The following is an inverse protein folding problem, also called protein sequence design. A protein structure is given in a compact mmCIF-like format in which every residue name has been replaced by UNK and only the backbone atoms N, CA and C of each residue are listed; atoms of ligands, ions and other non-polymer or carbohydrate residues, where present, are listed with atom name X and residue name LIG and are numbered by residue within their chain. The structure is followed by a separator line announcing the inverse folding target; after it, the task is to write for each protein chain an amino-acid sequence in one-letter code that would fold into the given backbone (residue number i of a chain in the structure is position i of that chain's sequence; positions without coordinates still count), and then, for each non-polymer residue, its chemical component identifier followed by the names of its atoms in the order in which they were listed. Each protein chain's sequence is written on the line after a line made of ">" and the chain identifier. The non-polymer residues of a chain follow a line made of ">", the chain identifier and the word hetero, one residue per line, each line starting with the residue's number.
data_IF_236155185713
#
_entry.id   IF_236155185713
#
_cell.length_a   1.000
_cell.length_b   1.000
_cell.length_c   1.000
_cell.angle_alpha   90.00
_cell.angle_beta   90.00
_cell.angle_gamma   90.00
#
_symmetry.space_group_name_H-M   'P 1'
#
loop_
_entity.id
_entity.type
_entity.pdbx_description
1 polymer ?
#
# COMPACT_ATOMS: atom_id res chain seq x y z
N UNK A 1 7.89 -3.13 -4.59
CA UNK A 1 6.94 -4.69 -5.68
C UNK A 1 4.87 -3.99 -5.25
N UNK A 2 4.58 -4.59 -6.17
CA UNK A 2 3.40 -4.56 -6.15
C UNK A 2 2.58 -5.66 -5.55
N UNK A 3 1.98 -5.31 -4.42
CA UNK A 3 1.23 -6.02 -3.33
C UNK A 3 -0.31 -6.78 -3.97
N UNK A 4 -0.56 -8.13 -4.32
CA UNK A 4 -1.55 -8.51 -4.77
C UNK A 4 -2.82 -9.04 -3.82
N UNK A 5 -4.12 -8.39 -3.82
CA UNK A 5 -4.75 -8.81 -2.39
C UNK A 5 -4.88 -10.66 -2.98
N UNK A 6 -4.56 -11.41 -1.32
CA UNK A 6 -4.85 -12.55 -1.10
C UNK A 6 -6.17 -12.91 -0.75
N UNK A 7 -6.80 -14.39 -1.20
CA UNK A 7 -8.21 -15.01 -0.57
C UNK A 7 -8.23 -15.17 0.82
N UNK A 8 -9.18 -15.46 1.10
CA UNK A 8 -9.10 -16.12 2.75
C UNK A 8 -8.41 -16.86 2.56
N UNK A 9 -8.20 -18.02 2.06
CA UNK A 9 -7.41 -19.14 2.18
C UNK A 9 -6.14 -18.63 2.16
N UNK A 10 -5.66 -18.29 1.55
CA UNK A 10 -4.31 -17.42 0.86
C UNK A 10 -3.63 -17.43 1.96
N UNK A 11 -4.44 -16.01 2.97
CA UNK A 11 -3.75 -15.34 3.89
C UNK A 11 -3.77 -16.30 5.31
N UNK A 12 -4.70 -17.10 5.35
CA UNK A 12 -4.39 -18.04 6.19
C UNK A 12 -3.13 -18.92 6.17
N UNK A 13 -2.81 -19.40 5.11
CA UNK A 13 -1.20 -20.02 4.82
C UNK A 13 -0.48 -18.89 4.86
N UNK A 14 0.00 -17.27 4.91
CA UNK A 14 0.63 -16.45 4.67
C UNK A 14 0.36 -16.50 6.25
N UNK A 15 -0.79 -16.21 7.07
CA UNK A 15 -0.29 -16.47 8.85
C UNK A 15 0.73 -17.16 9.08
N UNK A 16 0.66 -18.20 9.15
CA UNK A 16 1.89 -19.76 9.34
C UNK A 16 3.05 -19.33 8.73
N UNK A 17 3.20 -18.66 7.30
CA UNK A 17 4.42 -18.53 6.59
C UNK A 17 5.23 -16.90 7.47
N UNK A 18 4.65 -16.01 7.73
CA UNK A 18 5.20 -15.12 8.75
C UNK A 18 5.65 -15.58 9.74
N UNK A 19 4.82 -16.39 10.74
CA UNK A 19 5.70 -16.90 12.17
C UNK A 19 6.87 -17.52 11.59
N UNK A 20 6.64 -18.43 10.34
CA UNK A 20 7.96 -19.39 10.22
C UNK A 20 9.10 -19.10 9.49
N UNK A 21 9.03 -17.54 8.93
CA UNK A 21 10.14 -16.92 8.09
C UNK A 21 10.54 -17.19 6.71
N UNK A 22 11.29 -18.69 7.25
CA UNK A 22 11.88 -19.78 5.84
C UNK A 22 11.59 -20.79 6.47
N UNK A 23 10.93 -21.71 5.54
CA UNK A 23 10.47 -22.84 5.82
C UNK A 23 10.62 -23.96 4.68
N UNK A 24 10.42 -25.55 4.74
CA UNK A 24 9.90 -26.49 4.10
C UNK A 24 8.97 -26.48 3.92
N UNK A 25 8.45 -27.75 3.14
CA UNK A 25 7.15 -28.13 3.22
C UNK A 25 7.15 -28.76 4.09
N UNK A 26 7.91 -29.70 5.01
CA UNK A 26 7.52 -30.39 6.38
C UNK A 26 7.10 -29.86 7.10
N UNK A 27 7.95 -28.50 7.34
CA UNK A 27 7.27 -28.10 8.49
C UNK A 27 6.34 -27.20 8.89
N UNK A 28 5.50 -26.80 7.62
CA UNK A 28 4.88 -26.51 7.24
C UNK A 28 3.37 -27.81 7.89
N UNK A 29 3.94 -29.07 7.95
CA UNK A 29 2.63 -30.19 7.49
C UNK A 29 2.77 -30.51 8.71
N UNK A 30 3.93 -30.04 10.12
CA UNK A 30 4.29 -30.50 11.70
C UNK A 30 3.52 -29.26 12.20
N UNK A 31 3.09 -27.98 11.49
CA UNK A 31 2.51 -26.66 12.30
C UNK A 31 0.62 -26.87 12.65
N UNK A 32 0.56 -27.85 11.71
CA UNK A 32 -1.61 -28.16 11.31
C UNK A 32 -1.70 -29.29 12.41
N UNK A 33 -2.73 -28.92 12.92
CA UNK A 33 -3.48 -29.77 14.28
C UNK A 33 -4.22 -30.79 13.41
N UNK A 34 -4.42 -32.13 13.57
CA UNK A 34 -4.98 -33.30 13.24
C UNK A 34 -6.99 -32.45 13.32
N UNK A 35 -7.39 -32.79 11.65
CA UNK A 35 -7.29 -33.53 10.38
C UNK A 35 -5.52 -32.64 9.51
N UNK A 36 -4.89 -33.09 9.19
CA UNK A 36 -3.79 -32.51 8.64
C UNK A 36 -4.07 -32.50 7.31
N UNK A 37 -4.08 -31.29 6.13
CA UNK A 37 -4.44 -30.57 4.96
C UNK A 37 -3.30 -31.75 4.44
N UNK A 38 -4.14 -32.10 3.07
CA UNK A 38 -3.26 -33.00 2.22
C UNK A 38 -2.21 -31.76 1.34
N UNK A 39 -1.04 -32.81 1.06
CA UNK A 39 0.12 -32.30 0.96
C UNK A 39 0.17 -31.26 -0.20
N UNK A 40 -0.88 -31.97 -1.55
CA UNK A 40 -0.45 -31.21 -2.93
C UNK A 40 -1.82 -29.96 -2.81
N UNK A 41 -2.67 -30.35 -1.80
CA UNK A 41 -3.19 -29.09 -1.15
C UNK A 41 -2.26 -27.30 -1.18
N UNK A 42 -1.29 -27.13 -0.17
CA UNK A 42 -0.44 -26.78 0.41
C UNK A 42 0.71 -26.49 -1.09
N UNK A 43 1.12 -27.47 -1.20
CA UNK A 43 1.67 -27.09 -2.41
C UNK A 43 1.67 -26.72 -3.68
N UNK A 44 0.13 -26.33 -3.54
CA UNK A 44 -1.06 -25.54 -4.80
C UNK A 44 -0.13 -24.46 -4.51
N UNK A 45 -1.15 -24.16 -3.06
CA UNK A 45 -0.53 -22.84 -2.25
C UNK A 45 0.34 -21.96 -2.66
N UNK A 46 1.55 -22.85 -2.41
CA UNK A 46 3.05 -22.49 -2.38
C UNK A 46 2.75 -22.12 -3.98
N UNK A 47 2.90 -22.63 -4.83
CA UNK A 47 2.96 -22.14 -6.23
C UNK A 47 2.00 -20.66 -6.36
N UNK A 48 1.03 -20.72 -5.88
CA UNK A 48 0.30 -19.36 -6.11
C UNK A 48 0.38 -18.14 -5.77
N UNK A 49 1.53 -18.67 -4.09
CA UNK A 49 1.88 -17.52 -3.33
C UNK A 49 3.31 -17.19 -4.30
N UNK A 50 4.08 -18.27 -4.76
CA UNK A 50 5.28 -17.78 -5.45
C UNK A 50 4.98 -16.92 -6.64
N UNK A 51 3.99 -17.37 -7.60
CA UNK A 51 3.25 -16.73 -8.63
C UNK A 51 2.82 -15.09 -8.23
N UNK A 52 2.29 -14.80 -6.91
CA UNK A 52 1.92 -13.75 -6.78
C UNK A 52 3.14 -13.00 -6.16
N UNK A 53 3.94 -13.26 -5.71
CA UNK A 53 5.41 -13.07 -5.21
C UNK A 53 5.78 -12.41 -3.93
N UNK A 54 4.38 -13.47 -3.06
CA UNK A 54 4.55 -13.38 -1.77
C UNK A 54 6.10 -14.40 -0.97
N UNK A 55 6.18 -14.72 -1.46
CA UNK A 55 7.54 -16.02 -1.53
C UNK A 55 7.96 -16.38 -2.41
N UNK A 56 9.21 -16.75 -1.93
CA UNK A 56 10.21 -16.90 -3.32
C UNK A 56 10.72 -18.51 -2.73
N UNK A 57 11.40 -19.66 -3.24
CA UNK A 57 11.56 -20.83 -3.34
C UNK A 57 12.89 -20.54 -3.82
N UNK A 58 13.91 -21.37 -3.12
CA UNK A 58 15.04 -21.77 -3.57
C UNK A 58 15.64 -23.63 -3.36
N UNK A 59 15.86 -24.37 -4.31
CA UNK A 59 16.40 -25.45 -4.46
C UNK A 59 17.54 -25.61 -3.76
N UNK A 60 17.34 -26.53 -2.70
CA UNK A 60 18.25 -27.15 -2.15
C UNK A 60 17.95 -28.64 -1.81
N UNK A 61 19.47 -28.96 -3.05
CA UNK A 61 19.55 -30.50 -3.39
C UNK A 61 18.25 -30.91 -3.97
N UNK A 62 17.83 -31.93 -2.71
CA UNK A 62 16.02 -32.34 -3.72
C UNK A 62 15.04 -31.74 -3.03
N UNK A 63 15.51 -30.86 -1.76
CA UNK A 63 13.59 -30.00 -1.53
C UNK A 63 13.95 -28.70 -1.58
N UNK A 64 12.98 -27.82 -1.59
CA UNK A 64 12.42 -26.80 -1.60
C UNK A 64 12.71 -25.53 -0.50
N UNK A 65 13.38 -24.92 -0.36
CA UNK A 65 13.16 -24.03 0.95
C UNK A 65 12.24 -22.61 0.27
N UNK A 66 11.42 -22.39 1.14
CA UNK A 66 10.48 -21.35 0.47
C UNK A 66 10.97 -20.09 1.65
N UNK A 67 11.00 -18.80 1.67
CA UNK A 67 11.19 -17.40 2.51
C UNK A 67 9.84 -16.75 1.70
N UNK A 68 9.55 -16.10 3.41
CA UNK A 68 8.63 -14.99 2.78
C UNK A 68 9.72 -13.61 2.59
N UNK A 69 8.56 -13.06 1.15
CA UNK A 69 9.68 -11.67 1.15
C UNK A 69 8.74 -10.56 1.16
N UNK A 70 7.52 -10.79 1.66
CA UNK A 70 6.35 -9.60 1.56
C UNK A 70 6.05 -10.05 3.22
N UNK A 71 6.86 -8.99 4.03
CA UNK A 71 6.45 -8.69 5.21
C UNK A 71 4.82 -8.66 5.93
N UNK A 72 4.63 -8.74 7.16
CA UNK A 72 3.13 -8.84 7.72
C UNK A 72 2.87 -7.00 7.85
N UNK A 73 4.05 -6.66 7.93
CA UNK A 73 3.41 -5.24 8.20
C UNK A 73 3.28 -4.14 6.88
N UNK A 74 4.01 -4.77 6.38
CA UNK A 74 3.68 -4.22 4.61
C UNK A 74 2.44 -4.91 4.29
N UNK A 75 1.96 -5.96 4.24
CA UNK A 75 0.41 -6.14 3.83
C UNK A 75 -0.81 -5.70 4.80
N UNK A 76 -0.21 -5.48 6.13
CA UNK A 76 -1.10 -5.13 7.13
C UNK A 76 -1.65 -3.51 6.00
N UNK A 77 -0.59 -2.88 6.05
CA UNK A 77 -0.61 -1.48 5.47
C UNK A 77 -0.79 -1.21 4.24
N UNK A 78 -0.94 -2.23 2.99
CA UNK A 78 -1.44 -2.28 2.08
C UNK A 78 -3.10 -2.54 2.06
N UNK A 79 -3.53 -3.65 2.79
CA UNK A 79 -5.36 -3.94 3.36
C UNK A 79 -5.74 -2.44 3.83
N UNK A 80 -5.29 -1.99 4.86
CA UNK A 80 -6.03 -0.73 5.71
C UNK A 80 -5.86 0.37 4.37
N UNK A 81 -5.18 0.51 3.24
CA UNK A 81 -5.18 1.42 2.38
C UNK A 81 -6.65 1.18 1.20
N UNK A 82 -6.28 0.09 1.09
CA UNK A 82 -7.29 -0.61 0.16
C UNK A 82 -8.67 -0.52 1.29
N UNK A 83 -8.97 -1.23 2.06
CA UNK A 83 -10.31 -0.93 2.95
C UNK A 83 -10.23 0.82 3.27
N UNK A 84 -9.52 1.73 3.56
CA UNK A 84 -9.72 3.17 3.56
C UNK A 84 -10.37 3.41 2.05
N UNK A 85 -9.89 3.54 0.70
CA UNK A 85 -9.83 3.85 -0.73
C UNK A 85 -11.67 3.36 -0.87
N UNK A 86 -11.34 2.17 -0.21
CA UNK A 86 -13.12 1.45 -0.84
C UNK A 86 -14.26 1.57 0.28
N UNK A 87 -14.21 1.78 1.00
CA UNK A 87 -14.73 2.11 2.04
C UNK A 87 -14.95 3.33 2.55
N UNK A 88 -14.13 4.54 2.77
CA UNK A 88 -13.60 5.08 3.90
C UNK A 88 -13.36 6.58 3.22
N UNK A 89 -13.80 6.19 1.87
CA UNK A 89 -12.96 7.72 0.83
C UNK A 89 -12.27 8.77 0.99
N UNK A 90 -10.77 7.21 1.41
CA UNK A 90 -9.77 7.89 2.01
C UNK A 90 -9.43 8.81 2.94
N UNK A 91 -10.48 8.83 3.89
CA UNK A 91 -10.11 9.71 5.32
C UNK A 91 -10.25 9.13 6.24
N UNK A 92 -9.00 8.71 6.92
CA UNK A 92 -8.90 8.67 8.32
C UNK A 92 -9.47 9.09 9.19
N UNK A 93 -10.67 10.29 9.21
CA UNK A 93 -11.65 10.31 10.45
C UNK A 93 -12.47 9.53 10.42
N UNK A 94 -13.14 9.10 9.02
CA UNK A 94 -14.35 8.61 9.51
C UNK A 94 -14.16 6.96 10.02
N UNK A 95 -12.63 6.41 9.74
CA UNK A 95 -12.21 4.99 10.05
C UNK A 95 -12.25 5.25 11.99
N UNK A 96 -11.93 5.99 11.77
CA UNK A 96 -11.49 6.45 13.18
C UNK A 96 -12.83 6.75 13.75
N UNK A 97 -13.65 7.73 13.63
CA UNK A 97 -15.25 7.55 13.77
C UNK A 97 -16.33 5.94 13.91
N UNK A 98 -15.65 5.46 12.58
CA UNK A 98 -16.27 3.63 12.69
C UNK A 98 -15.72 2.71 14.23
N UNK A 99 -14.25 3.35 14.56
CA UNK A 99 -13.70 2.06 14.80
C UNK A 99 -14.73 2.27 16.62
N UNK A 100 -14.86 3.50 16.71
CA UNK A 100 -15.48 4.02 17.88
C UNK A 100 -16.84 3.40 18.18
N UNK A 101 -17.68 3.73 16.88
CA UNK A 101 -18.85 3.44 16.93
C UNK A 101 -19.17 1.69 16.67
N UNK A 102 -18.39 0.81 16.14
CA UNK A 102 -18.07 -0.58 16.88
C UNK A 102 -17.73 -0.73 18.12
N UNK A 103 -17.13 0.22 18.91
CA UNK A 103 -16.59 0.11 20.10
C UNK A 103 -15.14 -1.25 20.13
N UNK A 104 -14.62 -1.11 18.97
CA UNK A 104 -13.04 -1.47 18.74
C UNK A 104 -11.96 -0.79 19.62
N UNK A 105 -12.37 0.14 19.70
CA UNK A 105 -11.42 1.56 20.56
C UNK A 105 -12.34 2.31 21.42
N UNK A 106 -11.83 2.22 22.96
CA UNK A 106 -12.28 3.11 23.74
C UNK A 106 -11.51 4.62 24.08
N UNK A 107 -12.29 5.58 24.93
CA UNK A 107 -11.18 6.25 25.32
C UNK A 107 -10.08 5.97 26.17
N UNK A 108 -9.77 5.59 27.08
CA UNK A 108 -9.20 5.19 27.88
C UNK A 108 -7.79 4.38 27.13
N UNK A 109 -8.08 3.47 25.64
CA UNK A 109 -6.96 3.41 25.14
C UNK A 109 -6.13 4.88 24.39
N UNK A 110 -6.72 5.44 23.98
CA UNK A 110 -6.69 7.10 23.52
C UNK A 110 -5.51 7.65 24.42
N UNK A 111 -6.37 7.54 25.90
CA UNK A 111 -5.40 8.16 26.91
C UNK A 111 -3.67 8.39 26.67
N UNK A 112 -3.38 7.04 26.33
CA UNK A 112 -1.92 6.96 25.95
C UNK A 112 -1.32 7.49 25.33
N UNK A 113 -2.27 7.78 24.07
CA UNK A 113 -1.69 8.28 23.16
C UNK A 113 -1.77 10.34 23.04
N UNK A 114 -2.60 10.75 23.70
CA UNK A 114 -2.39 12.40 23.81
C UNK A 114 -1.58 12.79 24.39
N UNK A 115 -1.09 11.92 25.65
CA UNK A 115 0.01 12.54 26.55
C UNK A 115 1.40 12.91 25.58
N UNK A 116 1.60 11.80 24.58
CA UNK A 116 2.74 12.42 23.97
C UNK A 116 2.16 13.34 22.96
N UNK A 117 2.96 14.31 22.94
CA UNK A 117 2.37 15.31 21.55
C UNK A 117 2.81 14.95 20.69
N UNK A 118 1.11 13.92 19.99
CA UNK A 118 1.53 13.88 18.34
C UNK A 118 1.07 15.10 17.62
N UNK A 119 2.43 15.75 16.78
CA UNK A 119 2.25 16.08 15.89
C UNK A 119 0.88 15.56 15.22
N UNK A 120 0.19 16.00 15.11
CA UNK A 120 -0.66 15.42 13.96
C UNK A 120 -0.42 15.88 12.51
N UNK A 121 0.64 14.97 12.21
CA UNK A 121 0.49 15.59 10.39
C UNK A 121 -0.39 15.53 9.94
N UNK A 122 -1.14 16.61 9.44
CA UNK A 122 -2.54 16.58 8.66
C UNK A 122 -2.47 15.99 7.81
N UNK A 123 -2.96 14.73 7.35
CA UNK A 123 -3.44 13.93 6.35
C UNK A 123 -3.35 14.94 5.13
N UNK A 124 -2.97 14.73 4.03
CA UNK A 124 -2.34 15.63 2.87
C UNK A 124 -3.55 15.14 2.78
N UNK A 125 -5.02 16.16 2.79
CA UNK A 125 -5.81 16.44 1.90
C UNK A 125 -5.42 16.97 0.83
N UNK A 126 -5.39 16.43 -0.47
CA UNK A 126 -4.85 16.99 -1.97
C UNK A 126 -6.11 17.51 -2.11
N UNK A 127 -6.49 19.25 -1.67
CA UNK A 127 -7.70 19.85 -2.33
C UNK A 127 -8.01 19.72 -3.86
N UNK A 128 -8.69 19.50 -4.86
CA UNK A 128 -9.30 19.13 -6.04
C UNK A 128 -8.70 20.15 -6.14
N UNK A 129 -7.15 20.35 -7.23
CA UNK A 129 -6.99 21.43 -8.20
C UNK A 129 -7.95 21.85 -9.48
N UNK A 130 -8.95 22.51 -8.75
CA UNK A 130 -9.59 23.18 -10.11
C UNK A 130 -9.25 24.44 -11.01
N UNK A 131 -8.15 23.76 -11.86
CA UNK A 131 -7.51 24.44 -12.77
C UNK A 131 -8.62 25.60 -13.58
N UNK A 132 -9.46 24.73 -13.83
CA UNK A 132 -10.25 25.30 -14.53
C UNK A 132 -10.82 26.68 -13.77
N UNK A 133 -11.41 26.30 -12.61
CA UNK A 133 -12.08 27.66 -12.07
C UNK A 133 -11.34 28.84 -11.98
N UNK A 134 -10.37 28.55 -11.42
CA UNK A 134 -8.89 29.42 -11.56
C UNK A 134 -8.53 30.59 -12.52
N UNK A 135 -8.99 29.70 -13.97
CA UNK A 135 -8.73 30.17 -15.23
C UNK A 135 -9.72 31.12 -15.42
N UNK A 136 -11.11 30.78 -14.74
CA UNK A 136 -12.67 31.76 -15.27
C UNK A 136 -12.29 32.95 -13.92
N UNK A 137 -11.68 32.76 -13.11
CA UNK A 137 -12.15 33.88 -11.93
C UNK A 137 -10.93 34.70 -11.78
N UNK A 138 -9.76 34.41 -12.87
CA UNK A 138 -8.19 35.07 -12.69
C UNK A 138 -8.04 35.51 -13.91
N UNK A 139 -8.94 36.26 -15.53
CA UNK A 139 -8.97 36.12 -16.68
C UNK A 139 -7.68 37.44 -16.81
N UNK A 140 -6.75 37.98 -15.52
CA UNK A 140 -5.81 39.06 -16.14
C UNK A 140 -4.20 38.44 -15.97
N UNK A 141 -4.37 36.88 -15.43
CA UNK A 141 -3.10 36.29 -15.33
C UNK A 141 -2.50 35.69 -16.67
N UNK A 142 -3.62 35.08 -17.77
CA UNK A 142 -3.37 34.31 -19.27
C UNK A 142 -2.97 35.81 -20.00
N UNK A 143 -3.13 37.11 -19.79
CA UNK A 143 -2.54 37.80 -20.83
C UNK A 143 -1.27 38.21 -20.45
N UNK A 144 -0.75 38.11 -19.43
CA UNK A 144 1.04 38.12 -18.79
C UNK A 144 1.64 37.06 -19.23
N UNK A 145 0.96 35.84 -19.01
CA UNK A 145 1.75 34.98 -19.44
C UNK A 145 2.19 34.60 -20.66
N UNK A 146 1.15 34.89 -21.19
CA UNK A 146 1.25 34.74 -23.10
C UNK A 146 2.19 35.87 -23.88
N UNK A 147 2.39 37.16 -23.15
CA UNK A 147 3.35 38.19 -23.94
C UNK A 147 4.76 37.60 -23.16
N UNK A 148 4.77 37.21 -22.01
CA UNK A 148 6.46 36.68 -21.72
C UNK A 148 6.99 35.58 -22.24
N UNK A 149 6.05 34.32 -23.22
CA UNK A 149 6.71 33.10 -24.09
C UNK A 149 6.77 34.05 -25.46
N UNK A 150 5.64 34.81 -25.79
CA UNK A 150 6.20 35.75 -27.36
C UNK A 150 7.64 36.21 -26.92
N UNK A 151 8.26 36.64 -25.79
CA UNK A 151 9.40 37.57 -25.77
C UNK A 151 10.41 36.45 -26.13
N UNK A 152 10.35 35.22 -24.99
CA UNK A 152 11.51 34.53 -25.28
C UNK A 152 11.57 33.76 -26.06
N UNK A 153 10.75 34.07 -27.24
CA UNK A 153 10.80 33.01 -28.58
C UNK A 153 11.53 33.80 -29.44
N UNK A 154 11.36 35.08 -29.64
CA UNK A 154 12.44 36.01 -30.43
C UNK A 154 14.19 36.01 -29.71
N UNK A 155 13.96 36.10 -28.79
CA UNK A 155 15.50 35.82 -28.21
C UNK A 155 16.36 34.75 -28.60
N UNK A 156 15.43 33.38 -28.80
CA UNK A 156 15.73 32.10 -28.72
C UNK A 156 16.63 32.09 -30.56
N UNK A 157 15.89 32.96 -31.26
CA UNK A 157 16.09 33.52 -32.74
C UNK A 157 16.77 34.24 -33.11
N UNK A 158 17.55 34.81 -31.85
CA UNK A 158 18.85 35.75 -32.71
C UNK A 158 20.10 35.07 -31.96
N UNK A 159 19.79 34.06 -30.78
CA UNK A 159 21.26 33.32 -30.41
C UNK A 159 21.61 31.98 -31.45
N UNK A 160 20.45 31.69 -32.33
CA UNK A 160 21.01 30.46 -33.61
C UNK A 160 21.77 31.28 -34.75
N UNK A 161 21.72 32.69 -35.09
CA UNK A 161 22.35 33.14 -36.02
C UNK A 161 23.63 34.01 -35.86
N UNK A 162 24.53 33.41 -34.85
CA UNK A 162 25.89 33.86 -34.59
C UNK A 162 26.77 32.84 -34.56
N UNK A 163 26.77 31.26 -34.77
CA UNK A 163 27.55 30.56 -34.91
C UNK A 163 27.66 30.10 -35.95
#
# INVERSE_FOLDING_TARGET
>A
MKINHLTAAEENFMKLFWKLGSFYLKDIMEQHPEPKPHQNTVSTYLKILVEKGYITTQKEGRIFKYTVIVPLEEYRKFLLKELAHNFFNNSGKDILEFLFNENLICQDDLKNYFDLKIEIIPAKVEEPKFEYAEEILNPKKTKKTKAKDKDKDKDKKKKKKKD
#
